data_IF_213414904414
#
_entry.id   IF_213414904414
#
_cell.length_a   1.000
_cell.length_b   1.000
_cell.length_c   1.000
_cell.angle_alpha   90.00
_cell.angle_beta   90.00
_cell.angle_gamma   90.00
#
_symmetry.space_group_name_H-M   'P 1'
#
loop_
_entity.id
_entity.type
_entity.pdbx_description
1 polymer ?
#
# COMPACT_ATOMS: atom_id res chain seq x y z
N UNK A 1 6.87 -8.63 -53.47
CA UNK A 1 6.49 -7.65 -52.22
C UNK A 1 5.40 -8.22 -51.26
N UNK A 2 6.11 -8.50 -49.94
CA UNK A 2 4.67 -9.06 -49.00
C UNK A 2 4.38 -7.81 -48.41
N UNK A 3 3.24 -7.13 -47.87
CA UNK A 3 3.46 -6.46 -46.82
C UNK A 3 2.82 -7.20 -45.75
N UNK A 4 3.42 -6.94 -44.86
CA UNK A 4 3.43 -7.68 -43.07
C UNK A 4 2.73 -6.78 -42.69
N UNK A 5 1.11 -6.98 -42.47
CA UNK A 5 0.02 -6.39 -41.39
C UNK A 5 0.66 -6.90 -40.53
N UNK A 6 0.75 -5.62 -39.61
CA UNK A 6 0.49 -5.39 -38.38
C UNK A 6 -0.59 -5.03 -38.25
N UNK A 7 -0.95 -6.05 -37.13
CA UNK A 7 -2.01 -6.16 -35.82
C UNK A 7 -2.01 -5.22 -35.40
N UNK A 8 -2.87 -4.33 -35.29
CA UNK A 8 -3.46 -2.97 -33.98
C UNK A 8 -2.69 -3.97 -32.91
N UNK A 9 -2.15 -3.23 -32.29
CA UNK A 9 -1.67 -3.18 -30.48
C UNK A 9 -2.83 -2.33 -29.96
N UNK A 10 -3.59 -3.50 -29.17
CA UNK A 10 -4.70 -3.52 -28.63
C UNK A 10 -4.21 -2.72 -27.31
N UNK A 11 -5.13 -0.98 -27.03
CA UNK A 11 -4.76 -0.64 -25.77
C UNK A 11 -4.46 -1.15 -24.78
N UNK A 12 -3.25 -0.68 -23.74
CA UNK A 12 -2.90 -1.99 -22.79
C UNK A 12 -3.96 -2.08 -21.62
N UNK A 13 -4.48 -1.09 -21.85
CA UNK A 13 -6.05 -1.07 -20.39
C UNK A 13 -6.75 -2.94 -20.74
N UNK A 14 -6.91 -2.98 -21.90
CA UNK A 14 -7.77 -4.58 -22.64
C UNK A 14 -6.65 -5.57 -22.18
N UNK A 15 -5.47 -5.77 -21.80
CA UNK A 15 -4.38 -6.91 -21.68
C UNK A 15 -4.75 -7.03 -20.25
N UNK A 16 -5.05 -5.74 -19.23
CA UNK A 16 -5.41 -6.03 -18.07
C UNK A 16 -6.51 -6.55 -17.13
N UNK A 17 -7.39 -6.35 -18.09
CA UNK A 17 -9.07 -6.26 -17.82
C UNK A 17 -8.79 -8.17 -17.87
N UNK A 18 -8.10 -8.76 -18.75
CA UNK A 18 -8.15 -10.22 -19.05
C UNK A 18 -7.36 -10.85 -17.67
N UNK A 19 -6.27 -10.14 -17.30
CA UNK A 19 -5.48 -10.48 -16.37
C UNK A 19 -6.37 -10.14 -14.70
N UNK A 20 -7.10 -9.24 -14.47
CA UNK A 20 -7.62 -8.87 -13.53
C UNK A 20 -8.89 -9.75 -13.68
N UNK A 21 -9.65 -10.29 -14.32
CA UNK A 21 -10.64 -11.40 -14.05
C UNK A 21 -10.17 -12.58 -13.93
N UNK A 22 -8.95 -13.27 -14.08
CA UNK A 22 -8.39 -14.21 -13.78
C UNK A 22 -8.35 -14.33 -12.39
N UNK A 23 -7.48 -13.14 -12.09
CA UNK A 23 -6.99 -13.13 -10.81
C UNK A 23 -8.17 -13.14 -9.94
N UNK A 24 -9.47 -12.20 -10.08
CA UNK A 24 -10.40 -12.40 -9.37
C UNK A 24 -11.12 -13.92 -9.23
N UNK A 25 -11.57 -14.46 -10.09
CA UNK A 25 -11.62 -15.95 -9.78
C UNK A 25 -10.52 -17.12 -9.17
N UNK A 26 -9.35 -16.34 -9.44
CA UNK A 26 -8.74 -17.50 -8.48
C UNK A 26 -8.92 -17.10 -7.09
N UNK A 27 -8.71 -16.02 -6.69
CA UNK A 27 -9.15 -15.22 -5.04
C UNK A 27 -10.21 -15.86 -4.67
N UNK A 28 -11.53 -15.66 -5.47
CA UNK A 28 -12.86 -15.85 -5.32
C UNK A 28 -12.61 -17.38 -4.69
N UNK A 29 -11.69 -18.34 -5.62
CA UNK A 29 -11.66 -19.47 -5.35
C UNK A 29 -10.71 -19.73 -4.25
N UNK A 30 -10.17 -19.01 -3.94
CA UNK A 30 -9.31 -19.31 -2.56
C UNK A 30 -10.01 -19.25 -1.34
N UNK A 31 -10.67 -18.18 -1.97
CA UNK A 31 -11.50 -17.51 -0.36
C UNK A 31 -12.72 -18.65 -0.23
N UNK A 32 -13.20 -19.06 -1.35
CA UNK A 32 -14.00 -20.43 -0.67
C UNK A 32 -13.30 -21.55 -0.90
N UNK A 33 -12.36 -21.92 -0.58
CA UNK A 33 -11.62 -22.89 -0.43
C UNK A 33 -11.37 -22.60 1.12
N UNK A 34 -11.04 -21.71 1.53
CA UNK A 34 -10.95 -21.06 2.84
C UNK A 34 -12.29 -20.88 3.72
N UNK A 35 -13.34 -21.39 3.34
CA UNK A 35 -15.11 -21.59 3.45
C UNK A 35 -15.46 -20.30 3.95
N UNK A 36 -14.83 -19.32 2.84
CA UNK A 36 -15.68 -18.25 2.71
C UNK A 36 -16.84 -18.08 1.64
N UNK A 37 -18.04 -17.55 1.72
CA UNK A 37 -19.04 -17.98 0.96
C UNK A 37 -19.13 -17.21 -0.67
N UNK A 38 -19.32 -17.72 -1.41
CA UNK A 38 -19.09 -16.70 -2.75
C UNK A 38 -19.41 -15.55 -2.42
N UNK A 39 -20.73 -15.06 -2.08
CA UNK A 39 -21.14 -14.24 -1.77
C UNK A 39 -20.32 -13.08 -0.92
N UNK A 40 -19.81 -13.47 -0.20
CA UNK A 40 -18.98 -12.61 0.89
C UNK A 40 -17.32 -12.55 -0.14
N UNK A 41 -16.84 -13.49 -0.71
CA UNK A 41 -15.66 -13.39 -1.85
C UNK A 41 -15.95 -12.20 -2.81
N UNK A 42 -17.28 -12.40 -2.91
CA UNK A 42 -17.73 -11.09 -4.09
C UNK A 42 -17.86 -9.89 -3.79
N UNK A 43 -18.18 -9.79 -2.06
CA UNK A 43 -18.08 -8.41 -1.63
C UNK A 43 -16.96 -7.96 -1.74
N UNK A 44 -16.28 -8.91 -0.72
CA UNK A 44 -14.75 -8.27 -0.85
C UNK A 44 -13.78 -8.02 -1.82
N UNK A 45 -13.94 -8.83 -2.98
CA UNK A 45 -13.15 -8.35 -4.47
C UNK A 45 -13.98 -6.52 -4.44
N UNK A 46 -15.41 -6.66 -4.38
CA UNK A 46 -15.85 -5.63 -5.29
C UNK A 46 -15.57 -4.51 -4.10
N UNK A 47 -15.22 -4.80 -3.13
CA UNK A 47 -15.01 -3.33 -2.13
C UNK A 47 -13.32 -2.91 -1.93
N UNK A 48 -12.62 -4.12 -2.44
CA UNK A 48 -11.41 -3.69 -2.87
C UNK A 48 -11.43 -2.74 -4.78
N UNK A 49 -12.05 -3.30 -5.30
CA UNK A 49 -12.05 -2.56 -6.65
C UNK A 49 -12.77 -1.15 -6.39
N UNK A 50 -13.92 -1.42 -5.86
CA UNK A 50 -13.91 0.24 -5.27
C UNK A 50 -13.14 0.95 -4.92
N UNK A 51 -12.54 0.93 -3.79
CA UNK A 51 -11.22 1.43 -2.91
C UNK A 51 -10.14 1.66 -3.95
N UNK A 52 -9.96 0.90 -4.62
CA UNK A 52 -8.82 1.12 -6.92
C UNK A 52 -9.14 2.24 -6.91
N UNK A 53 -10.20 1.97 -7.26
CA UNK A 53 -11.08 3.39 -8.47
C UNK A 53 -11.16 4.72 -7.52
N UNK A 54 -11.40 5.11 -5.91
CA UNK A 54 -11.14 5.50 -4.93
C UNK A 54 -9.65 5.99 -5.26
N UNK A 55 -8.76 5.44 -4.55
CA UNK A 55 -7.43 5.91 -5.07
C UNK A 55 -7.12 6.40 -6.53
N UNK A 56 -7.43 5.83 -7.38
CA UNK A 56 -7.36 6.55 -9.06
C UNK A 56 -7.94 7.48 -9.28
N UNK A 57 -8.89 7.94 -8.18
CA UNK A 57 -10.07 9.20 -7.93
C UNK A 57 -8.87 10.51 -7.18
N UNK A 58 -8.16 9.82 -6.22
CA UNK A 58 -7.36 10.80 -6.11
C UNK A 58 -6.35 11.58 -6.47
N UNK A 59 -5.54 10.63 -7.29
CA UNK A 59 -4.97 10.77 -8.36
C UNK A 59 -5.24 12.14 -9.44
N UNK A 60 -6.05 11.71 -9.81
CA UNK A 60 -7.24 12.44 -10.66
C UNK A 60 -7.31 14.10 -9.93
N UNK A 61 -7.65 13.87 -8.95
CA UNK A 61 -7.89 15.34 -8.18
C UNK A 61 -6.34 15.86 -8.07
N UNK A 62 -5.47 15.63 -7.63
CA UNK A 62 -3.90 16.34 -7.37
C UNK A 62 -3.49 16.45 -8.74
N UNK A 63 -4.10 15.67 -10.55
CA UNK A 63 -3.44 16.74 -11.16
C UNK A 63 -4.42 17.67 -11.56
N UNK A 64 -5.27 18.06 -11.13
CA UNK A 64 -6.22 19.18 -10.91
C UNK A 64 -5.21 20.35 -10.56
N UNK A 65 -4.34 20.40 -9.40
CA UNK A 65 -3.74 21.61 -9.01
C UNK A 65 -2.18 21.92 -10.16
N UNK A 66 -2.13 21.16 -11.20
CA UNK A 66 -1.40 20.61 -11.35
C UNK A 66 -0.91 21.09 -13.15
N UNK A 67 -1.61 22.16 -13.55
CA UNK A 67 -1.49 21.94 -15.38
C UNK A 67 0.00 22.26 -15.83
N UNK A 68 -0.26 21.95 -17.09
CA UNK A 68 1.29 21.50 -17.59
C UNK A 68 1.96 22.91 -17.68
N UNK A 69 3.21 23.36 -17.19
CA UNK A 69 3.87 24.13 -17.13
C UNK A 69 3.55 25.64 -18.66
N UNK A 70 3.43 26.69 -18.60
CA UNK A 70 3.59 27.63 -19.95
C UNK A 70 2.46 26.85 -21.10
N UNK A 71 1.61 26.57 -20.47
CA UNK A 71 0.44 26.53 -21.32
C UNK A 71 -1.23 27.94 -21.37
N UNK A 72 -1.57 28.19 -22.11
CA UNK A 72 -2.50 29.29 -22.21
C UNK A 72 -3.56 29.41 -21.15
N UNK A 73 -4.56 30.39 -20.79
CA UNK A 73 -5.63 30.74 -20.17
C UNK A 73 -6.93 29.45 -20.22
N UNK A 74 -7.06 29.86 -21.81
CA UNK A 74 -7.78 28.75 -22.44
C UNK A 74 -7.56 27.13 -21.76
N UNK A 75 -6.15 27.06 -22.42
CA UNK A 75 -5.58 25.69 -21.99
C UNK A 75 -6.02 25.22 -20.58
N UNK A 76 -5.92 26.15 -19.74
CA UNK A 76 -5.79 25.57 -18.54
C UNK A 76 -7.24 25.37 -17.98
N UNK A 77 -8.40 26.08 -19.10
CA UNK A 77 -9.87 26.08 -17.78
C UNK A 77 -10.00 24.42 -18.91
N UNK A 78 -9.72 24.81 -19.84
CA UNK A 78 -10.16 22.87 -21.05
C UNK A 78 -9.46 21.76 -20.07
N UNK A 79 -8.45 22.32 -19.41
CA UNK A 79 -7.98 20.96 -18.61
C UNK A 79 -8.44 20.82 -17.34
N UNK A 80 -8.77 22.03 -16.46
CA UNK A 80 -9.73 21.67 -15.42
C UNK A 80 -10.52 20.98 -16.09
N UNK A 81 -11.71 21.41 -16.57
CA UNK A 81 -13.16 21.15 -17.30
C UNK A 81 -12.52 19.02 -17.88
N UNK A 82 -11.41 19.08 -18.15
CA UNK A 82 -11.51 17.42 -18.73
C UNK A 82 -10.94 16.97 -17.65
N UNK A 83 -10.32 17.12 -16.20
CA UNK A 83 -9.98 16.46 -14.95
C UNK A 83 -11.29 16.67 -14.12
N UNK A 84 -12.33 17.17 -14.05
CA UNK A 84 -13.45 17.43 -13.51
C UNK A 84 -14.35 16.40 -14.12
N UNK A 85 -14.50 16.18 -15.30
CA UNK A 85 -15.24 14.98 -16.39
C UNK A 85 -14.63 13.86 -15.74
N UNK A 86 -13.48 13.86 -15.68
CA UNK A 86 -12.33 12.24 -15.46
C UNK A 86 -13.06 11.84 -14.16
N UNK A 87 -12.74 12.85 -13.00
CA UNK A 87 -12.88 12.51 -11.62
C UNK A 87 -14.34 12.18 -11.32
N UNK A 88 -15.72 12.97 -12.23
CA UNK A 88 -17.03 12.23 -11.96
C UNK A 88 -17.15 11.04 -12.34
N UNK A 89 -16.24 10.67 -13.79
CA UNK A 89 -16.24 9.10 -14.62
C UNK A 89 -16.28 8.01 -13.47
N UNK A 90 -14.57 8.55 -12.76
CA UNK A 90 -14.55 7.41 -11.76
C UNK A 90 -14.68 7.63 -10.56
N UNK A 91 -15.38 8.44 -10.21
CA UNK A 91 -16.82 8.26 -8.74
C UNK A 91 -17.65 7.45 -9.01
N UNK A 92 -18.14 7.90 -10.49
CA UNK A 92 -19.58 7.01 -10.60
C UNK A 92 -19.04 5.33 -10.94
N UNK A 93 -18.01 5.33 -11.04
CA UNK A 93 -17.31 3.73 -11.33
C UNK A 93 -17.34 3.17 -10.03
N UNK A 94 -16.80 3.91 -9.15
CA UNK A 94 -16.59 3.33 -7.46
C UNK A 94 -18.26 3.48 -7.13
N UNK A 95 -19.06 4.22 -7.35
CA UNK A 95 -20.63 4.06 -6.61
C UNK A 95 -21.49 2.98 -7.42
N UNK A 96 -20.77 2.57 -8.18
CA UNK A 96 -21.85 1.53 -9.21
C UNK A 96 -21.61 0.41 -8.80
N UNK A 97 -19.58 0.04 -8.29
CA UNK A 97 -19.30 -0.81 -7.91
C UNK A 97 -19.53 -1.25 -6.69
N UNK A 98 -19.73 -0.26 -5.66
CA UNK A 98 -20.41 -0.40 -4.31
C UNK A 98 -21.81 -0.94 -4.18
N UNK A 99 -22.65 0.00 -5.09
CA UNK A 99 -24.12 -0.48 -5.65
C UNK A 99 -24.26 -1.99 -5.32
N UNK A 100 -23.62 -2.47 -6.20
CA UNK A 100 -23.44 -3.79 -6.79
C UNK A 100 -23.12 -4.75 -5.70
N UNK A 101 -22.66 -4.79 -4.70
CA UNK A 101 -22.30 -5.20 -3.01
C UNK A 101 -23.44 -5.29 -1.97
N UNK A 102 -24.05 -3.98 -2.36
CA UNK A 102 -24.61 -3.89 -1.42
C UNK A 102 -26.13 -4.37 -2.12
N UNK A 103 -26.59 -4.82 -2.85
CA UNK A 103 -27.54 -5.19 -3.73
C UNK A 103 -27.16 -6.33 -3.64
N UNK A 104 -25.86 -7.48 -3.39
CA UNK A 104 -25.30 -8.67 -3.39
C UNK A 104 -25.61 -9.23 -1.72
N UNK A 105 -25.46 -8.71 -0.93
CA UNK A 105 -25.82 -8.18 0.44
C UNK A 105 -27.00 -8.41 1.00
N UNK A 106 -28.06 -8.41 0.24
CA UNK A 106 -29.41 -8.04 0.56
C UNK A 106 -29.96 -9.21 0.28
N UNK A 107 -29.26 -10.32 -0.76
CA UNK A 107 -30.39 -11.79 -0.63
C UNK A 107 -30.08 -12.59 0.63
N UNK A 108 -29.31 -12.72 1.46
CA UNK A 108 -29.00 -14.08 2.33
C UNK A 108 -29.42 -13.32 3.64
N UNK A 109 -30.62 -14.75 3.99
CA UNK A 109 -31.19 -14.62 5.31
C UNK A 109 -29.85 -15.67 6.80
N UNK A 110 -30.29 -15.13 7.78
CA UNK A 110 -29.18 -15.47 8.94
C UNK A 110 -29.53 -16.96 9.28
N UNK A 111 -28.20 -17.44 9.92
CA UNK A 111 -28.06 -18.66 10.64
C UNK A 111 -26.72 -19.13 11.01
N UNK A 112 -25.84 -18.88 11.96
CA UNK A 112 -24.41 -19.87 12.32
C UNK A 112 -24.96 -21.41 12.55
N UNK A 113 -23.32 -22.01 12.80
CA UNK A 113 -22.34 -21.63 13.42
C UNK A 113 -20.93 -22.17 13.06
N UNK A 114 -20.08 -21.95 13.59
CA UNK A 114 -18.01 -22.22 13.28
C UNK A 114 -17.70 -23.08 13.16
N UNK A 115 -17.02 -24.12 12.19
CA UNK A 115 -15.76 -24.65 13.00
C UNK A 115 -14.85 -24.73 11.25
N UNK A 116 -13.98 -25.57 11.50
CA UNK A 116 -12.58 -24.68 12.37
C UNK A 116 -11.60 -23.87 11.29
N UNK A 117 -11.12 -22.28 11.44
CA UNK A 117 -9.67 -22.25 11.28
C UNK A 117 -8.70 -23.04 10.72
N UNK A 118 -8.60 -23.16 9.43
CA UNK A 118 -7.00 -23.47 8.83
C UNK A 118 -6.35 -22.15 9.82
N UNK A 119 -5.53 -22.07 10.16
CA UNK A 119 -4.57 -21.52 11.20
C UNK A 119 -3.90 -20.64 9.90
N UNK A 120 -4.73 -19.06 10.31
CA UNK A 120 -4.19 -17.93 10.40
C UNK A 120 -2.53 -18.02 10.65
N UNK A 121 -2.10 -16.97 10.38
CA UNK A 121 -0.77 -16.35 11.00
C UNK A 121 -1.41 -16.38 12.79
N UNK A 122 -0.86 -16.27 13.83
CA UNK A 122 -1.33 -15.69 15.01
C UNK A 122 -1.39 -14.45 15.50
N UNK A 123 -2.05 -13.72 15.13
CA UNK A 123 -2.22 -12.13 15.79
C UNK A 123 -1.64 -12.23 16.76
N UNK A 124 -0.51 -11.21 17.52
CA UNK A 124 -0.09 -11.33 18.63
C UNK A 124 -0.56 -9.82 19.05
N UNK A 125 -1.15 -9.82 20.13
CA UNK A 125 -2.22 -9.21 21.29
C UNK A 125 -1.27 -8.21 21.63
N UNK A 126 0.04 -8.10 21.46
CA UNK A 126 0.92 -7.27 22.93
C UNK A 126 2.79 -7.92 22.08
N UNK A 127 3.32 -7.07 22.04
CA UNK A 127 4.85 -7.20 21.24
C UNK A 127 5.48 -6.83 22.84
N UNK A 128 6.63 -7.37 22.78
CA UNK A 128 7.45 -7.34 24.52
C UNK A 128 8.16 -5.95 24.14
N UNK A 129 8.29 -5.06 25.30
CA UNK A 129 9.20 -3.80 25.28
C UNK A 129 10.39 -4.13 24.63
N UNK A 130 11.24 -5.32 25.07
CA UNK A 130 12.80 -5.94 25.22
C UNK A 130 12.67 -6.00 23.43
N UNK A 131 11.61 -6.85 22.57
CA UNK A 131 11.53 -6.92 21.59
C UNK A 131 11.46 -5.88 20.38
N UNK A 132 10.71 -4.94 21.36
CA UNK A 132 10.93 -3.24 20.27
C UNK A 132 11.88 -2.62 20.49
N UNK A 133 12.63 -2.67 21.58
CA UNK A 133 14.06 -2.25 21.72
C UNK A 133 15.13 -2.57 20.61
N UNK A 134 15.04 -4.07 21.09
CA UNK A 134 16.45 -4.88 19.69
C UNK A 134 16.22 -4.37 18.38
N UNK A 135 14.80 -4.30 18.35
CA UNK A 135 14.47 -3.87 16.64
C UNK A 135 14.75 -3.03 16.04
N UNK A 136 14.66 -1.83 17.13
CA UNK A 136 14.74 -0.08 17.23
C UNK A 136 16.10 -0.17 16.78
N UNK A 137 17.49 -0.56 17.94
CA UNK A 137 18.77 -0.96 17.89
C UNK A 137 18.88 -1.39 16.29
N UNK A 138 18.85 -2.36 16.08
CA UNK A 138 18.82 -2.62 14.60
C UNK A 138 18.81 -1.91 13.09
N UNK A 139 17.33 -1.46 13.23
CA UNK A 139 16.84 -0.55 12.56
C UNK A 139 17.70 0.80 12.22
N UNK A 140 17.77 1.36 13.67
CA UNK A 140 18.97 2.55 13.42
C UNK A 140 20.42 2.25 13.29
N UNK A 141 20.83 1.19 13.09
CA UNK A 141 22.31 0.84 13.01
C UNK A 141 22.15 0.81 11.27
N UNK A 142 21.20 0.24 10.70
CA UNK A 142 20.92 0.49 9.35
C UNK A 142 20.60 1.99 8.50
N UNK A 143 19.77 2.45 9.25
CA UNK A 143 19.13 3.42 8.76
C UNK A 143 20.29 4.74 8.74
N UNK A 144 21.42 4.85 10.02
CA UNK A 144 22.49 5.39 10.14
C UNK A 144 23.07 5.08 9.23
N UNK A 145 23.84 4.23 8.87
CA UNK A 145 24.36 3.48 8.04
C UNK A 145 24.21 3.79 6.51
N UNK A 146 22.99 3.99 6.17
CA UNK A 146 22.29 4.53 4.87
C UNK A 146 22.66 5.73 4.65
N UNK A 147 22.13 6.56 5.49
CA UNK A 147 21.90 8.12 5.87
C UNK A 147 22.76 9.28 6.26
N UNK A 148 24.00 8.27 6.90
CA UNK A 148 24.68 9.55 8.39
C UNK A 148 24.06 10.34 8.91
N UNK A 149 22.28 10.44 9.06
CA UNK A 149 21.56 11.25 9.85
C UNK A 149 21.12 10.51 11.01
N UNK A 150 21.52 11.27 12.43
CA UNK A 150 21.17 10.71 14.05
C UNK A 150 20.07 11.76 14.49
N UNK A 151 19.79 12.49 13.70
CA UNK A 151 18.41 13.75 14.00
C UNK A 151 16.92 13.66 14.43
N UNK A 152 16.89 11.73 14.40
CA UNK A 152 15.36 11.18 14.09
C UNK A 152 15.05 11.01 15.84
N UNK A 153 13.86 10.83 15.67
CA UNK A 153 12.68 10.63 16.97
C UNK A 153 12.63 9.90 17.36
N UNK A 154 13.64 8.97 18.62
CA UNK A 154 13.75 7.22 18.86
C UNK A 154 12.38 7.65 19.91
N UNK A 155 11.51 8.24 20.70
CA UNK A 155 10.19 7.87 21.38
C UNK A 155 9.33 7.94 20.27
N UNK A 156 9.53 8.65 19.04
CA UNK A 156 8.61 7.97 18.13
C UNK A 156 8.21 6.82 17.27
N UNK A 157 9.77 6.56 17.04
CA UNK A 157 10.19 5.40 16.57
C UNK A 157 10.11 4.21 17.26
N UNK A 158 9.87 4.63 18.87
CA UNK A 158 9.44 3.44 20.15
C UNK A 158 7.76 3.29 20.11
N UNK A 159 7.45 3.97 19.73
CA UNK A 159 5.86 4.35 20.11
C UNK A 159 5.06 3.66 18.37
N UNK A 160 5.82 4.08 17.54
CA UNK A 160 5.44 3.13 16.19
C UNK A 160 5.73 1.76 15.93
N UNK A 161 6.87 1.19 16.19
CA UNK A 161 7.48 -0.06 16.53
C UNK A 161 6.59 -0.87 17.69
N UNK A 162 5.99 -0.23 18.51
CA UNK A 162 4.96 -1.04 18.88
C UNK A 162 3.71 -1.26 18.52
N UNK A 163 3.23 -0.86 17.42
CA UNK A 163 2.22 -0.82 16.51
C UNK A 163 3.01 -1.50 15.06
N UNK A 164 3.75 -1.61 14.59
CA UNK A 164 4.56 -2.20 13.79
C UNK A 164 4.40 -3.56 13.61
N UNK A 165 5.15 -3.91 15.16
CA UNK A 165 5.41 -5.15 15.25
C UNK A 165 4.41 -5.97 15.54
N UNK A 166 3.24 -5.66 15.84
CA UNK A 166 2.17 -6.58 15.50
C UNK A 166 1.52 -7.08 14.71
N UNK A 167 2.43 -6.84 13.36
CA UNK A 167 2.02 -7.01 11.90
C UNK A 167 3.28 -7.99 11.73
N UNK A 168 3.74 -8.17 13.04
CA UNK A 168 5.02 -9.42 12.76
C UNK A 168 4.17 -10.78 13.34
N UNK A 169 4.20 -11.84 12.88
CA UNK A 169 3.49 -13.29 13.76
C UNK A 169 4.22 -13.60 14.64
N UNK A 170 3.59 -14.37 15.91
CA UNK A 170 4.08 -14.62 16.55
C UNK A 170 5.79 -15.50 16.78
N UNK A 171 5.34 -16.89 15.36
CA UNK A 171 6.27 -17.55 14.69
C UNK A 171 6.87 -16.71 14.52
N UNK A 172 6.91 -15.94 13.82
CA UNK A 172 8.14 -14.61 13.66
C UNK A 172 9.13 -13.55 14.18
N UNK A 173 8.54 -13.65 15.78
CA UNK A 173 9.26 -12.33 16.39
C UNK A 173 10.83 -13.06 16.70
N UNK A 174 10.79 -14.51 16.95
CA UNK A 174 12.04 -14.89 16.88
C UNK A 174 12.67 -14.92 15.48
N UNK A 175 13.80 -13.90 16.23
CA UNK A 175 14.96 -13.98 14.92
C UNK A 175 14.41 -13.07 13.75
N UNK A 176 13.59 -11.98 14.28
CA UNK A 176 13.22 -10.67 13.36
C UNK A 176 14.14 -9.66 13.15
N UNK A 177 15.27 -9.43 14.36
CA UNK A 177 16.34 -8.73 13.75
C UNK A 177 17.26 -9.35 12.87
N UNK A 178 17.43 -10.65 12.59
CA UNK A 178 18.50 -10.82 11.85
C UNK A 178 18.12 -11.09 10.28
N UNK A 179 16.27 -10.96 10.44
CA UNK A 179 15.39 -11.17 9.20
C UNK A 179 15.39 -9.55 8.90
N UNK A 180 15.35 -8.91 9.45
CA UNK A 180 15.40 -7.12 9.32
C UNK A 180 16.77 -7.11 8.74
N UNK A 181 17.87 -7.47 9.20
CA UNK A 181 19.38 -6.74 8.50
C UNK A 181 19.33 -7.72 7.27
N UNK A 182 18.54 -9.09 7.40
CA UNK A 182 19.17 -10.00 5.92
C UNK A 182 18.19 -9.06 4.84
N UNK A 183 16.94 -8.44 5.57
CA UNK A 183 15.93 -7.62 4.23
C UNK A 183 16.73 -6.33 3.89
N UNK A 184 17.92 -5.96 4.78
CA UNK A 184 18.35 -4.42 4.53
C UNK A 184 19.57 -4.57 3.21
N UNK A 185 19.91 -5.92 3.43
CA UNK A 185 21.65 -6.29 2.98
C UNK A 185 20.86 -6.40 1.43
N UNK A 186 20.07 -7.16 1.51
CA UNK A 186 19.43 -7.33 -0.35
C UNK A 186 19.00 -6.73 -0.87
N UNK A 187 18.60 -5.24 0.03
CA UNK A 187 17.27 -4.36 -0.46
C UNK A 187 18.43 -2.98 -0.80
N UNK A 188 19.71 -2.97 0.25
CA UNK A 188 20.74 -1.98 0.02
C UNK A 188 20.68 -0.22 -0.75
N UNK A 189 20.72 -1.03 -2.15
CA UNK A 189 20.59 0.20 -3.27
C UNK A 189 19.41 0.45 -3.32
N UNK A 190 18.04 -0.32 -2.95
CA UNK A 190 16.63 0.75 -2.91
C UNK A 190 16.60 1.40 -2.30
N UNK A 191 16.71 1.05 -0.36
CA UNK A 191 16.98 1.55 0.50
C UNK A 191 17.81 2.80 0.66
N UNK A 192 19.01 2.83 -0.09
CA UNK A 192 19.51 4.09 -0.03
C UNK A 192 19.09 4.65 -1.48
N UNK A 193 18.76 4.23 -2.58
CA UNK A 193 17.84 5.37 -3.50
C UNK A 193 16.81 6.40 -2.91
N UNK A 194 15.38 5.81 -1.68
CA UNK A 194 14.88 6.02 -0.86
C UNK A 194 15.00 7.10 0.16
N UNK A 195 16.03 7.30 0.92
CA UNK A 195 16.71 7.96 1.72
C UNK A 195 17.38 9.01 0.83
N UNK A 196 18.07 8.93 -0.23
CA UNK A 196 18.84 10.05 -0.62
C UNK A 196 17.78 10.23 -1.70
N UNK A 197 16.95 10.09 -2.12
CA UNK A 197 15.69 11.13 -2.68
C UNK A 197 14.82 11.63 -1.61
N UNK A 198 14.30 10.87 -0.93
CA UNK A 198 12.89 11.20 0.39
C UNK A 198 13.03 11.77 1.41
N UNK A 199 14.67 11.28 2.30
CA UNK A 199 14.80 11.15 3.49
C UNK A 199 16.46 12.66 3.73
N UNK A 200 16.78 12.60 4.89
CA UNK A 200 17.57 13.52 5.39
C UNK A 200 18.62 14.04 4.40
N UNK A 201 18.81 15.63 3.57
CA UNK A 201 19.02 15.66 2.62
C UNK A 201 18.48 15.41 1.46
N UNK A 202 17.88 15.15 0.89
CA UNK A 202 17.05 14.56 0.08
C UNK A 202 16.37 15.26 -1.05
N UNK A 203 16.57 15.65 -2.30
CA UNK A 203 15.83 16.60 -2.93
C UNK A 203 14.15 16.88 -2.98
N UNK A 204 13.93 15.89 -2.72
CA UNK A 204 12.58 15.57 -2.37
C UNK A 204 12.13 15.62 -1.05
N UNK A 205 13.08 15.99 0.12
CA UNK A 205 12.60 15.73 1.48
C UNK A 205 11.60 16.58 1.80
N UNK A 206 10.48 16.16 2.66
CA UNK A 206 9.80 16.75 2.66
C UNK A 206 8.53 15.84 4.52
N UNK A 207 9.71 16.07 5.84
CA UNK A 207 9.29 15.16 6.47
C UNK A 207 8.48 16.00 7.21
N UNK A 208 7.76 16.90 7.04
CA UNK A 208 6.24 17.70 7.30
C UNK A 208 5.10 16.38 6.73
N UNK A 209 5.11 16.10 5.59
CA UNK A 209 4.37 15.49 5.02
C UNK A 209 4.67 13.84 5.43
N UNK A 210 5.95 13.37 5.38
CA UNK A 210 6.32 11.91 5.64
C UNK A 210 7.23 11.86 6.41
N UNK A 211 6.75 11.97 7.64
CA UNK A 211 8.23 11.98 9.10
C UNK A 211 8.99 10.50 8.74
N UNK A 212 7.83 9.42 8.25
CA UNK A 212 9.24 8.07 8.10
C UNK A 212 10.41 7.92 7.42
N UNK A 213 10.32 8.84 6.68
CA UNK A 213 11.83 9.56 5.57
C UNK A 213 13.01 9.69 6.66
N UNK A 214 12.75 10.17 7.92
CA UNK A 214 13.70 10.96 7.71
C UNK A 214 13.69 9.34 10.03
N UNK A 215 13.25 8.85 10.00
CA UNK A 215 12.63 7.99 11.07
C UNK A 215 13.60 6.35 10.74
N UNK A 216 14.23 6.10 11.80
CA UNK A 216 15.03 4.43 11.86
C UNK A 216 13.55 3.23 11.64
N UNK A 217 12.43 3.28 11.88
CA UNK A 217 11.45 2.64 12.06
C UNK A 217 10.57 1.95 10.69
N UNK A 218 11.31 3.24 9.45
CA UNK A 218 11.09 3.05 8.21
C UNK A 218 11.62 1.87 7.52
N UNK A 219 12.83 1.27 7.92
CA UNK A 219 13.55 -0.17 7.90
C UNK A 219 12.28 -0.89 7.81
N UNK A 220 11.87 -1.29 8.79
CA UNK A 220 10.66 -2.04 9.02
C UNK A 220 9.46 -1.78 8.39
N UNK A 221 9.20 -1.03 8.45
CA UNK A 221 8.42 -0.28 7.55
C UNK A 221 8.35 -0.86 6.05
N UNK A 222 9.41 -0.47 5.32
CA UNK A 222 9.55 -1.03 3.92
C UNK A 222 9.72 -2.71 3.90
N UNK A 223 9.91 -3.37 4.93
CA UNK A 223 9.99 -4.96 4.95
C UNK A 223 8.77 -5.34 5.44
N UNK A 224 7.84 -4.86 5.97
CA UNK A 224 5.91 -5.08 6.13
C UNK A 224 5.60 -4.89 5.32
N UNK A 225 5.99 -3.76 4.35
CA UNK A 225 5.01 -3.50 2.99
C UNK A 225 5.34 -4.73 2.13
N UNK A 226 6.82 -5.20 2.19
CA UNK A 226 6.89 -6.17 0.77
C UNK A 226 6.37 -7.55 1.63
N UNK A 227 6.49 -7.68 2.42
CA UNK A 227 6.03 -9.33 3.08
C UNK A 227 4.47 -9.64 2.98
N UNK A 228 3.90 -8.15 4.06
CA UNK A 228 2.54 -8.78 4.60
C UNK A 228 2.08 -7.48 4.16
N UNK A 229 2.04 -6.55 3.36
CA UNK A 229 1.23 -5.04 2.73
C UNK A 229 -0.05 -5.14 3.20
N UNK A 230 -1.44 -5.89 2.95
CA UNK A 230 -2.49 -5.74 3.53
C UNK A 230 -3.08 -5.73 5.11
N UNK A 231 -1.30 -6.71 5.50
CA UNK A 231 -1.70 -6.43 7.36
C UNK A 231 -1.10 -4.92 7.85
N UNK A 232 -0.12 -5.02 7.35
CA UNK A 232 0.67 -3.61 7.94
C UNK A 232 -0.49 -2.48 7.83
N UNK A 233 -1.38 -2.47 6.67
CA UNK A 233 -2.21 -1.61 6.55
C UNK A 233 -3.56 -1.51 7.91
N UNK A 234 -3.62 -2.85 7.90
CA UNK A 234 -5.17 -2.75 8.84
C UNK A 234 -4.74 -2.54 10.02
N UNK A 235 -2.86 -2.98 10.65
CA UNK A 235 -2.75 -2.61 11.76
C UNK A 235 -2.27 -0.80 12.16
N UNK A 236 -2.19 -0.22 10.92
CA UNK A 236 -1.69 0.87 11.01
C UNK A 236 -2.54 1.66 11.31
N UNK A 237 -3.84 1.52 10.36
CA UNK A 237 -5.21 2.38 10.10
C UNK A 237 -6.13 2.35 11.56
N UNK A 238 -5.49 0.97 12.44
CA UNK A 238 -6.39 1.16 13.39
C UNK A 238 -5.85 1.84 14.31
N UNK A 239 -4.08 1.66 14.67
CA UNK A 239 -3.43 2.34 15.66
C UNK A 239 -2.77 3.54 15.87
N UNK A 240 -2.39 3.64 14.62
CA UNK A 240 -2.04 5.55 14.24
C UNK A 240 -2.47 6.12 13.58
N UNK A 241 -3.20 7.29 14.09
CA UNK A 241 -4.21 8.33 13.33
C UNK A 241 -2.83 9.40 12.89
N UNK A 242 -2.17 8.86 11.98
CA UNK A 242 -1.58 9.39 10.99
C UNK A 242 -1.63 9.13 9.28
N UNK A 243 -3.58 9.65 9.39
CA UNK A 243 -3.80 10.48 7.77
C UNK A 243 -2.93 10.33 6.78
N UNK A 244 -2.99 9.24 6.08
CA UNK A 244 -1.80 9.22 4.33
C UNK A 244 -0.61 9.41 4.81
N UNK A 245 0.21 8.64 5.64
CA UNK A 245 1.53 8.80 5.98
C UNK A 245 2.25 7.33 5.51
N UNK A 246 1.29 6.08 5.94
CA UNK A 246 1.80 4.82 5.40
C UNK A 246 1.40 5.10 4.03
N UNK A 247 0.45 5.29 3.79
CA UNK A 247 0.20 5.49 1.80
C UNK A 247 1.32 6.26 1.21
N UNK A 248 1.85 7.58 1.49
CA UNK A 248 2.30 8.50 1.17
C UNK A 248 3.84 7.64 0.95
N UNK A 249 4.16 7.00 2.03
CA UNK A 249 5.05 6.37 2.14
C UNK A 249 5.64 5.08 1.27
N UNK A 250 4.42 4.40 1.22
CA UNK A 250 3.81 2.59 0.61
C UNK A 250 4.26 3.55 -1.35
N UNK A 251 3.89 4.56 -1.39
CA UNK A 251 4.22 5.28 -2.76
C UNK A 251 5.74 5.12 -3.25
N UNK A 252 6.46 5.95 -2.27
CA UNK A 252 8.12 6.35 -2.25
C UNK A 252 8.77 4.94 -2.74
N UNK A 253 8.07 3.91 -1.49
CA UNK A 253 8.71 2.49 -1.88
C UNK A 253 8.47 1.87 -2.96
N UNK A 254 7.52 1.74 -3.11
CA UNK A 254 7.03 0.83 -4.51
C UNK A 254 7.32 1.45 -5.35
N UNK A 255 6.73 2.62 -5.94
CA UNK A 255 6.49 3.37 -7.08
C UNK A 255 7.73 4.44 -6.65
N UNK A 256 8.26 5.12 -6.31
CA UNK A 256 8.91 6.35 -6.36
C UNK A 256 10.63 5.94 -6.61
N UNK A 257 10.97 4.99 -6.81
CA UNK A 257 12.54 4.77 -7.07
C UNK A 257 12.93 4.14 -8.34
N UNK A 258 12.00 4.60 -9.43
CA UNK A 258 12.12 4.81 -11.25
C UNK A 258 14.02 5.78 -11.22
N UNK A 259 14.43 5.41 -12.17
CA UNK A 259 15.29 6.33 -12.04
C UNK A 259 14.45 7.60 -13.73
#
# INVERSE_FOLDING_TARGET
>A
MSQRTERPRLPLIAVYEETAANAQRRVAALLEAAGTSPAEAQRLIAAIQAGAVEGAHGEVIELDTHAPAGSSDEFHEGWRGAIEAASGKLAHIADRTQARTAAAASETPPAAPSRPQGSAPTEVDSVGEEQVHQVLEAAERIFVSLTGYTGYDRDLSEDILSVVLQAVSAEQQDGYVQRLEAFAEDNRDRLAQLYGKYGPGGPFEDQARCYLTHQPESVVVCERLDTVPLWIDGVWNNEIDAELVLERFTKFWRFGLGA
#
